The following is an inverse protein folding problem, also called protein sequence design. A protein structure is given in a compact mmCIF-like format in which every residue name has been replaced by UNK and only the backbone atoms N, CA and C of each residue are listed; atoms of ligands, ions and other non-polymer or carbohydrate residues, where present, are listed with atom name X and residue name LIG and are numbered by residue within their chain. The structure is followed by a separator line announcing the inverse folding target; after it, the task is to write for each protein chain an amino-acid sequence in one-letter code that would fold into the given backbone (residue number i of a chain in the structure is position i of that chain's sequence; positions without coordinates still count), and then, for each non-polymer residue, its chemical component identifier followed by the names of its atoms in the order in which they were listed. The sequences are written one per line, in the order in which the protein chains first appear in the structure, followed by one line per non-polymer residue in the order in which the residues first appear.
data_IF_049227845989
#
_entry.id   IF_049227845989
#
_cell.length_a   1.000
_cell.length_b   1.000
_cell.length_c   1.000
_cell.angle_alpha   90.00
_cell.angle_beta   90.00
_cell.angle_gamma   90.00
#
_symmetry.space_group_name_H-M   'P 1'
#
loop_
_entity.id
_entity.type
_entity.pdbx_description
1 polymer ?
#
# COMPACT_ATOMS: atom_id res chain seq x y z
N UNK A 1 -13.76 57.05 -13.20
CA UNK A 1 -14.74 57.23 -14.96
C UNK A 1 -13.75 56.28 -15.78
N UNK A 2 -14.37 55.25 -16.64
CA UNK A 2 -15.38 55.48 -17.68
C UNK A 2 -14.97 56.74 -18.48
N UNK A 3 -14.92 56.02 -19.46
CA UNK A 3 -15.43 54.88 -21.01
C UNK A 3 -15.13 56.13 -22.40
N UNK A 4 -15.04 54.96 -23.52
CA UNK A 4 -15.09 53.55 -23.78
C UNK A 4 -14.40 53.16 -25.26
N UNK A 5 -14.44 52.08 -25.46
CA UNK A 5 -13.36 51.78 -26.91
C UNK A 5 -12.30 51.86 -27.45
N UNK A 6 -11.74 51.28 -28.55
CA UNK A 6 -11.78 49.79 -28.87
C UNK A 6 -11.53 49.66 -30.84
N UNK A 7 -11.32 48.27 -30.65
CA UNK A 7 -10.86 47.86 -31.59
C UNK A 7 -11.25 46.17 -32.16
N UNK A 8 -11.59 46.28 -33.89
CA UNK A 8 -12.00 45.47 -34.58
C UNK A 8 -11.27 44.43 -34.51
N UNK A 9 -11.84 43.23 -34.64
CA UNK A 9 -11.43 41.76 -35.44
C UNK A 9 -12.31 40.72 -36.12
N UNK A 10 -12.35 40.84 -37.09
CA UNK A 10 -13.04 40.28 -38.46
C UNK A 10 -13.08 39.20 -38.35
N UNK A 11 -14.18 38.25 -37.63
CA UNK A 11 -14.09 36.89 -37.36
C UNK A 11 -15.01 36.22 -38.97
N UNK A 12 -14.38 35.52 -39.74
CA UNK A 12 -14.55 34.86 -40.88
C UNK A 12 -15.43 33.56 -40.24
N UNK A 13 -16.49 33.46 -40.46
CA UNK A 13 -17.32 32.59 -40.51
C UNK A 13 -17.01 31.30 -41.41
N UNK A 14 -16.50 29.86 -40.61
CA UNK A 14 -15.83 28.83 -41.15
C UNK A 14 -17.52 28.04 -41.25
N UNK A 15 -17.98 27.36 -41.90
CA UNK A 15 -18.51 26.60 -42.50
C UNK A 15 -18.81 25.30 -40.91
N UNK A 16 -20.08 24.98 -40.87
CA UNK A 16 -19.98 23.20 -39.91
C UNK A 16 -19.49 22.15 -40.10
N UNK A 17 -18.71 22.05 -39.22
CA UNK A 17 -17.92 20.70 -39.71
C UNK A 17 -18.90 19.49 -39.46
N UNK A 18 -19.11 19.00 -40.43
CA UNK A 18 -20.08 17.63 -40.59
C UNK A 18 -19.37 16.60 -39.56
N UNK A 19 -20.76 15.93 -38.28
CA UNK A 19 -20.03 15.15 -37.32
C UNK A 19 -19.11 13.78 -37.48
N UNK A 20 -17.74 14.31 -37.61
CA UNK A 20 -17.06 12.87 -37.58
C UNK A 20 -17.47 11.52 -36.85
N UNK A 21 -17.58 10.46 -37.84
CA UNK A 21 -18.18 9.29 -36.87
C UNK A 21 -17.13 8.76 -36.07
N UNK A 22 -17.34 9.10 -34.77
CA UNK A 22 -16.61 8.17 -33.95
C UNK A 22 -15.86 6.79 -33.95
N UNK A 23 -14.83 6.70 -34.07
CA UNK A 23 -14.36 5.35 -34.52
C UNK A 23 -14.75 4.36 -33.77
N UNK A 24 -15.15 2.73 -33.86
CA UNK A 24 -15.80 2.47 -32.89
C UNK A 24 -15.26 1.66 -31.85
N UNK A 25 -14.46 2.24 -30.82
CA UNK A 25 -13.09 1.88 -29.81
C UNK A 25 -14.13 0.28 -29.63
N UNK A 26 -13.24 -0.91 -29.83
CA UNK A 26 -13.44 -2.16 -29.68
C UNK A 26 -13.53 -1.82 -27.88
N UNK A 27 -14.45 -2.41 -27.21
CA UNK A 27 -14.67 -3.21 -25.85
C UNK A 27 -13.37 -3.51 -25.13
N UNK A 28 -12.61 -2.46 -24.29
CA UNK A 28 -11.21 -3.30 -24.08
C UNK A 28 -11.38 -4.76 -23.42
N UNK A 29 -10.98 -5.98 -23.71
CA UNK A 29 -11.37 -7.04 -23.14
C UNK A 29 -10.89 -6.67 -21.70
N UNK A 30 -11.70 -6.98 -20.69
CA UNK A 30 -11.70 -7.04 -19.45
C UNK A 30 -10.51 -8.42 -19.49
N UNK A 31 -9.51 -8.79 -19.28
CA UNK A 31 -8.59 -9.84 -19.11
C UNK A 31 -9.35 -11.20 -18.36
N UNK A 32 -9.15 -12.41 -18.96
CA UNK A 32 -9.82 -13.54 -18.03
C UNK A 32 -9.45 -13.68 -16.76
N UNK A 33 -9.89 -14.52 -15.71
CA UNK A 33 -9.91 -14.43 -14.52
C UNK A 33 -8.89 -15.15 -14.73
N UNK A 34 -8.52 -16.43 -15.42
CA UNK A 34 -7.21 -17.23 -15.90
C UNK A 34 -6.36 -16.38 -15.72
N UNK A 35 -6.33 -15.54 -16.73
CA UNK A 35 -5.21 -14.53 -17.66
C UNK A 35 -4.99 -13.70 -16.12
N UNK A 36 -5.61 -13.40 -15.10
CA UNK A 36 -5.15 -12.67 -13.86
C UNK A 36 -4.28 -13.47 -13.37
N UNK A 37 -4.88 -14.93 -12.69
CA UNK A 37 -4.47 -15.76 -11.80
C UNK A 37 -2.71 -15.88 -12.47
N UNK A 38 -2.49 -16.54 -14.01
CA UNK A 38 -1.40 -16.73 -14.24
C UNK A 38 -0.04 -15.51 -14.10
N UNK A 39 -1.30 -14.26 -14.04
CA UNK A 39 -0.16 -13.12 -13.80
C UNK A 39 -0.14 -12.96 -12.08
N UNK A 40 -0.61 -13.63 -11.46
CA UNK A 40 -0.50 -13.11 -9.98
C UNK A 40 0.61 -14.76 -9.28
N UNK A 41 0.35 -15.37 -10.03
CA UNK A 41 1.22 -16.97 -9.67
C UNK A 41 2.57 -16.52 -10.29
N UNK A 42 2.71 -15.84 -11.73
CA UNK A 42 4.03 -15.65 -12.29
C UNK A 42 4.65 -14.19 -11.26
N UNK A 43 4.02 -13.21 -10.58
CA UNK A 43 4.66 -12.49 -9.61
C UNK A 43 4.78 -12.68 -8.15
N UNK A 44 4.16 -14.29 -7.73
CA UNK A 44 4.49 -14.84 -6.71
C UNK A 44 5.15 -15.65 -6.39
N UNK A 45 6.08 -16.60 -7.74
CA UNK A 45 7.30 -16.78 -8.30
C UNK A 45 8.65 -16.08 -8.17
N UNK A 46 8.22 -14.81 -9.07
CA UNK A 46 9.30 -13.39 -9.52
C UNK A 46 9.07 -12.27 -8.75
N UNK A 47 8.91 -12.11 -7.04
CA UNK A 47 8.45 -11.15 -6.86
C UNK A 47 9.44 -10.10 -6.37
N UNK A 48 10.60 -10.18 -6.96
CA UNK A 48 11.78 -8.75 -6.83
C UNK A 48 12.11 -9.19 -8.33
N UNK A 49 13.19 -7.86 -8.64
CA UNK A 49 13.67 -7.25 -10.03
C UNK A 49 12.80 -6.50 -10.70
N UNK A 50 13.41 -6.78 -12.13
CA UNK A 50 12.17 -5.62 -12.90
C UNK A 50 11.28 -6.56 -13.32
N UNK A 51 11.32 -7.93 -13.73
CA UNK A 51 10.27 -8.98 -13.85
C UNK A 51 9.12 -8.29 -12.82
N UNK A 52 9.09 -8.58 -11.72
CA UNK A 52 8.12 -8.26 -10.82
C UNK A 52 7.17 -6.77 -10.71
N UNK A 53 8.35 -5.89 -11.11
CA UNK A 53 7.73 -4.74 -11.80
C UNK A 53 6.81 -4.60 -12.69
N UNK A 54 7.50 -5.15 -13.63
CA UNK A 54 6.12 -4.72 -14.82
C UNK A 54 5.29 -6.17 -14.90
N UNK A 55 5.13 -7.36 -14.05
CA UNK A 55 3.74 -8.07 -13.77
C UNK A 55 3.17 -7.20 -12.87
N UNK A 56 3.78 -6.49 -11.84
CA UNK A 56 3.33 -5.98 -11.05
C UNK A 56 2.10 -4.34 -11.81
N UNK A 57 2.67 -3.84 -12.55
CA UNK A 57 2.25 -2.73 -13.97
C UNK A 57 1.10 -3.32 -14.36
N UNK A 58 0.99 -4.63 -14.73
CA UNK A 58 0.03 -5.03 -15.83
C UNK A 58 -1.30 -5.64 -15.01
N UNK A 59 -0.88 -5.89 -13.42
CA UNK A 59 -2.05 -6.45 -12.47
C UNK A 59 -3.02 -5.33 -12.55
N UNK A 60 -1.97 -3.79 -11.94
CA UNK A 60 -3.00 -2.87 -11.46
C UNK A 60 -3.00 -1.70 -12.67
N UNK A 61 -3.22 -2.25 -14.22
CA UNK A 61 -3.62 -2.00 -15.05
C UNK A 61 -4.88 -2.66 -15.82
N UNK A 62 -4.47 -4.02 -15.47
CA UNK A 62 -6.09 -4.92 -15.22
C UNK A 62 -7.22 -5.44 -15.34
N UNK A 63 -6.76 -5.40 -13.77
CA UNK A 63 -7.98 -5.07 -12.71
C UNK A 63 -7.90 -4.24 -11.45
N UNK A 64 -8.04 -3.08 -11.27
CA UNK A 64 -7.44 -1.96 -10.79
C UNK A 64 -8.82 -1.88 -9.31
N UNK A 65 -9.06 -1.73 -8.12
CA UNK A 65 -9.91 -2.02 -7.16
C UNK A 65 -10.82 -0.87 -7.15
N UNK A 66 -11.85 -1.29 -7.02
CA UNK A 66 -13.22 -0.10 -6.99
C UNK A 66 -12.55 1.26 -6.51
N UNK A 67 -13.27 2.90 -6.79
CA UNK A 67 -12.54 3.79 -5.92
C UNK A 67 -12.34 4.07 -4.57
N UNK A 68 -13.63 3.92 -4.13
CA UNK A 68 -14.16 4.02 -2.77
C UNK A 68 -14.09 2.17 -2.00
N UNK A 69 -13.30 1.71 -2.62
CA UNK A 69 -12.75 0.46 -1.50
C UNK A 69 -12.57 0.47 -0.24
N UNK A 70 -12.16 1.79 0.29
CA UNK A 70 -12.26 1.74 1.44
C UNK A 70 -13.55 2.45 2.70
N UNK A 71 -14.26 2.77 1.51
CA UNK A 71 -15.29 3.85 2.25
C UNK A 71 -16.67 2.91 1.73
N UNK A 72 -16.74 1.92 0.69
CA UNK A 72 -17.84 0.84 0.49
C UNK A 72 -17.45 -0.31 1.77
N UNK A 73 -18.42 -0.91 2.74
CA UNK A 73 -17.95 -1.79 4.12
C UNK A 73 -18.09 -3.14 3.06
N UNK A 74 -18.76 -3.64 1.58
CA UNK A 74 -18.66 -5.16 1.35
C UNK A 74 -17.21 -4.95 0.04
N UNK A 75 -16.11 -3.81 -0.19
CA UNK A 75 -15.40 -3.93 -1.06
C UNK A 75 -13.80 -3.39 0.24
N UNK A 76 -13.88 -2.93 1.21
CA UNK A 76 -13.40 -2.65 2.45
C UNK A 76 -13.16 -4.28 3.29
N UNK A 77 -14.03 -5.01 3.22
CA UNK A 77 -14.14 -6.44 4.02
C UNK A 77 -13.14 -7.35 3.12
N UNK A 78 -12.95 -6.81 1.93
CA UNK A 78 -11.97 -7.71 0.95
C UNK A 78 -10.80 -7.54 1.23
N UNK A 79 -10.21 -6.31 2.15
CA UNK A 79 -8.77 -6.22 2.48
C UNK A 79 -8.95 -6.72 4.24
N UNK A 80 -10.25 -6.98 4.72
CA UNK A 80 -9.76 -7.58 6.07
C UNK A 80 -9.07 -8.84 6.10
N UNK A 81 -8.29 -8.75 7.50
CA UNK A 81 -7.55 -10.29 7.41
C UNK A 81 -5.95 -9.85 7.58
N UNK A 82 -5.28 -10.89 7.44
CA UNK A 82 -3.76 -11.24 7.63
C UNK A 82 -2.99 -11.26 6.37
N UNK A 83 -2.06 -10.36 5.40
CA UNK A 83 -1.63 -10.52 4.45
C UNK A 83 -0.06 -10.36 4.56
N UNK A 84 0.67 -11.95 4.16
CA UNK A 84 2.41 -12.15 4.18
C UNK A 84 2.97 -10.82 3.32
N UNK A 85 3.19 -10.10 3.52
CA UNK A 85 4.74 -9.61 2.35
C UNK A 85 5.78 -10.72 2.15
N UNK A 86 5.40 -10.57 0.64
CA UNK A 86 6.37 -11.22 -0.17
C UNK A 86 7.54 -10.50 -1.04
N UNK A 87 7.42 -9.24 -1.58
CA UNK A 87 8.54 -8.52 -1.40
C UNK A 87 7.72 -6.85 -1.36
N UNK A 88 9.05 -6.26 -0.86
CA UNK A 88 8.74 -4.75 -0.69
C UNK A 88 9.35 -4.09 -2.12
N UNK A 89 9.45 -3.39 -2.86
CA UNK A 89 10.89 -3.01 -4.02
C UNK A 89 10.63 -1.49 -3.61
N UNK A 90 11.57 -0.82 -3.16
CA UNK A 90 11.89 0.45 -2.60
C UNK A 90 11.72 1.71 -4.45
N UNK A 91 11.00 2.53 -4.23
CA UNK A 91 11.24 3.61 -5.43
C UNK A 91 12.69 4.12 -5.49
N UNK A 92 12.82 4.52 -6.82
CA UNK A 92 13.79 5.19 -7.77
C UNK A 92 13.87 6.53 -7.15
N UNK A 93 14.31 7.24 -5.71
CA UNK A 93 14.33 7.88 -6.30
C UNK A 93 16.13 8.19 -6.95
N UNK A 94 16.41 9.70 -7.17
CA UNK A 94 16.96 9.88 -8.17
C UNK A 94 18.97 9.49 -8.41
N UNK A 95 19.16 8.64 -7.34
CA UNK A 95 20.44 9.23 -6.29
C UNK A 95 20.97 7.91 -5.62
N UNK A 96 19.88 7.07 -5.54
CA UNK A 96 20.78 5.59 -4.32
C UNK A 96 20.51 3.86 -5.63
N UNK A 97 21.55 3.51 -5.60
CA UNK A 97 21.85 2.02 -6.21
C UNK A 97 20.71 1.45 -5.31
N UNK A 98 20.10 1.37 -4.34
CA UNK A 98 18.97 0.60 -3.48
C UNK A 98 17.71 -0.08 -4.07
N UNK A 99 17.88 0.40 -5.80
CA UNK A 99 16.82 -0.09 -6.67
C UNK A 99 17.00 -1.79 -7.25
N UNK A 100 18.54 -1.34 -7.47
CA UNK A 100 19.24 -3.13 -7.60
C UNK A 100 19.31 -4.21 -6.39
N UNK A 101 18.82 -3.56 -5.06
CA UNK A 101 18.47 -4.47 -4.00
C UNK A 101 17.46 -4.07 -3.51
N UNK A 102 16.88 -4.81 -4.02
CA UNK A 102 15.13 -5.68 -2.85
C UNK A 102 15.55 -6.43 -2.07
N UNK A 103 15.18 -5.41 -1.07
CA UNK A 103 15.74 -6.04 0.41
C UNK A 103 14.72 -6.79 0.59
N UNK A 104 14.31 -8.32 0.44
CA UNK A 104 13.51 -9.29 1.22
C UNK A 104 13.29 -9.66 2.29
N UNK A 105 11.84 -9.13 2.64
CA UNK A 105 11.57 -9.10 4.46
C UNK A 105 11.28 -8.06 5.10
N UNK A 106 12.38 -6.87 4.21
CA UNK A 106 12.33 -5.08 4.60
C UNK A 106 11.19 -4.23 5.31
N UNK A 107 10.51 -4.04 6.25
CA UNK A 107 9.31 -3.38 6.69
C UNK A 107 10.28 -2.19 7.12
N UNK A 108 9.56 -0.83 6.26
CA UNK A 108 10.06 0.48 6.40
C UNK A 108 8.88 0.79 6.97
N UNK A 109 9.31 1.72 8.43
CA UNK A 109 7.95 2.27 8.73
C UNK A 109 8.38 3.66 9.28
N UNK A 110 7.88 4.41 8.84
CA UNK A 110 8.57 6.00 9.67
C UNK A 110 10.24 5.88 9.28
N UNK A 111 10.50 5.61 8.42
CA UNK A 111 12.28 5.64 8.45
C UNK A 111 12.68 4.18 9.36
N UNK A 112 12.37 3.71 10.28
CA UNK A 112 12.93 2.85 10.45
C UNK A 112 12.72 1.25 9.75
N UNK A 113 13.95 1.07 9.29
CA UNK A 113 14.18 -0.29 8.60
C UNK A 113 13.97 -1.70 9.62
N UNK A 114 13.55 -2.74 9.84
CA UNK A 114 13.69 -4.00 10.54
C UNK A 114 14.06 -5.27 9.80
N UNK A 115 15.42 -5.55 10.01
CA UNK A 115 16.06 -6.95 9.42
C UNK A 115 15.11 -7.68 10.11
N UNK A 116 14.26 -8.52 9.33
CA UNK A 116 13.79 -9.52 9.39
C UNK A 116 15.06 -11.20 9.73
N UNK A 117 14.48 -11.89 10.24
CA UNK A 117 15.09 -13.40 10.28
C UNK A 117 15.10 -13.84 9.03
N UNK A 118 15.63 -14.49 8.54
CA UNK A 118 14.87 -14.68 6.92
C UNK A 118 14.35 -15.72 6.96
N UNK A 119 14.24 -16.83 8.04
CA UNK A 119 12.91 -17.47 7.84
C UNK A 119 11.54 -17.86 8.28
N UNK A 120 11.01 -16.37 8.00
CA UNK A 120 9.68 -15.78 8.47
C UNK A 120 9.66 -14.25 7.75
N UNK A 121 8.71 -14.02 6.83
CA UNK A 121 8.49 -12.85 5.85
C UNK A 121 7.45 -12.26 7.09
N UNK A 122 7.52 -10.95 6.87
CA UNK A 122 6.55 -10.07 7.65
C UNK A 122 4.80 -10.09 7.54
N UNK A 123 4.11 -9.89 8.58
CA UNK A 123 2.64 -10.21 8.09
C UNK A 123 2.22 -8.95 8.64
N UNK A 124 1.31 -7.98 7.93
CA UNK A 124 0.39 -7.27 7.77
C UNK A 124 -0.94 -7.30 7.90
N UNK A 125 -1.61 -7.28 8.94
CA UNK A 125 -2.93 -7.43 9.39
C UNK A 125 -3.98 -5.74 9.26
N UNK A 126 -4.97 -6.20 9.01
CA UNK A 126 -6.09 -5.02 8.50
C UNK A 126 -7.42 -5.61 9.17
N UNK A 127 -7.58 -5.12 10.21
CA UNK A 127 -8.96 -4.80 10.99
C UNK A 127 -10.40 -3.62 10.30
N UNK A 128 -10.78 -3.98 9.30
CA UNK A 128 -11.69 -2.68 8.96
C UNK A 128 -12.34 -2.31 10.05
N UNK A 129 -13.18 -2.89 10.71
CA UNK A 129 -14.16 -2.39 11.57
C UNK A 129 -13.33 -2.05 13.06
N UNK A 130 -12.10 -1.70 13.27
CA UNK A 130 -11.52 -0.93 13.95
C UNK A 130 -11.07 0.31 13.38
N UNK A 131 -10.91 -0.14 12.01
CA UNK A 131 -9.93 0.87 11.38
C UNK A 131 -8.37 1.06 11.71
N UNK A 132 -7.73 0.14 12.22
CA UNK A 132 -6.22 -0.47 12.50
C UNK A 132 -5.68 -1.23 11.54
N UNK A 133 -4.92 -1.17 11.68
CA UNK A 133 -3.37 -1.69 10.57
C UNK A 133 -2.11 -1.81 11.25
N UNK A 134 -1.83 -2.61 11.58
CA UNK A 134 -0.55 -3.79 12.02
C UNK A 134 0.22 -4.50 11.52
N UNK A 135 1.76 -3.91 11.70
CA UNK A 135 2.54 -4.80 10.77
C UNK A 135 3.35 -5.93 11.55
N UNK A 136 3.71 -7.28 11.54
CA UNK A 136 4.26 -7.73 12.59
C UNK A 136 5.33 -8.35 12.01
N UNK A 137 6.55 -8.42 12.92
CA UNK A 137 7.93 -8.67 11.99
C UNK A 137 8.30 -9.68 13.42
N UNK A 138 8.72 -10.95 13.32
CA UNK A 138 9.43 -11.83 13.80
C UNK A 138 10.87 -11.55 13.92
N UNK A 139 11.36 -11.61 15.04
CA UNK A 139 12.91 -10.71 15.19
C UNK A 139 13.64 -12.48 16.27
N UNK A 140 14.92 -12.80 15.96
CA UNK A 140 15.62 -13.07 16.78
C UNK A 140 16.54 -12.34 17.63
N UNK A 141 16.39 -11.84 18.87
CA UNK A 141 16.48 -10.85 19.78
C UNK A 141 18.22 -11.64 20.04
N UNK A 142 19.00 -10.81 20.79
CA UNK A 142 20.46 -11.65 21.58
C UNK A 142 20.12 -12.67 22.07
N UNK A 143 20.98 -13.80 23.21
CA UNK A 143 20.36 -14.93 23.64
C UNK A 143 19.78 -15.73 22.78
N UNK A 144 19.36 -15.67 21.39
CA UNK A 144 18.59 -16.71 20.75
C UNK A 144 17.00 -16.49 20.98
N UNK A 145 16.66 -15.46 21.82
CA UNK A 145 15.03 -15.38 21.90
C UNK A 145 14.53 -14.83 21.01
N UNK A 146 14.02 -15.85 20.37
CA UNK A 146 12.40 -15.12 19.08
C UNK A 146 11.44 -14.54 19.87
N UNK A 147 11.18 -13.44 19.68
CA UNK A 147 10.18 -12.53 19.64
C UNK A 147 8.72 -12.26 18.58
N UNK A 148 8.14 -11.50 18.23
CA UNK A 148 7.42 -10.79 17.45
C UNK A 148 7.39 -9.35 17.77
N UNK A 149 7.53 -7.98 17.07
CA UNK A 149 7.10 -6.80 16.93
C UNK A 149 5.99 -6.46 16.09
N UNK A 150 5.31 -6.07 16.73
CA UNK A 150 3.93 -5.17 16.15
C UNK A 150 3.95 -3.93 15.82
N UNK A 151 4.12 -3.08 14.63
CA UNK A 151 3.88 -1.92 14.83
C UNK A 151 2.41 -1.54 14.20
N UNK A 152 1.53 -1.05 14.96
CA UNK A 152 0.14 -0.61 14.88
C UNK A 152 -0.16 0.50 14.79
N UNK A 153 -1.42 0.86 13.88
CA UNK A 153 -1.57 2.47 13.97
C UNK A 153 -3.06 2.36 13.56
N UNK A 154 -4.44 3.75 13.47
CA UNK A 154 -5.13 3.88 12.81
C UNK A 154 -4.81 3.67 11.09
N UNK A 155 -6.01 3.79 10.68
CA UNK A 155 -6.69 4.28 9.52
C UNK A 155 -7.24 4.78 8.73
N UNK A 156 -7.71 5.96 7.99
CA UNK A 156 -8.68 6.35 7.41
C UNK A 156 -8.73 6.51 5.77
N UNK A 157 -9.74 6.73 4.91
CA UNK A 157 -9.49 6.73 3.29
C UNK A 157 -9.30 8.04 3.20
N UNK A 158 -8.29 8.16 2.42
CA UNK A 158 -7.87 9.96 1.28
C UNK A 158 -9.43 10.27 1.13
N UNK A 159 -10.19 11.30 1.19
CA UNK A 159 -11.30 12.08 1.09
C UNK A 159 -10.76 12.05 -0.68
N UNK A 160 -9.59 12.04 -1.64
CA UNK A 160 -8.86 12.12 -2.62
C UNK A 160 -9.15 11.16 -3.68
N UNK A 161 -9.02 9.82 -3.09
CA UNK A 161 -8.62 8.43 -3.27
C UNK A 161 -9.09 7.19 -2.24
N UNK A 162 -10.55 6.90 -2.33
CA UNK A 162 -10.89 5.60 -1.38
C UNK A 162 -10.03 4.82 -1.28
N UNK A 163 -8.77 4.24 -2.23
CA UNK A 163 -8.36 3.39 -2.20
C UNK A 163 -6.92 3.76 -1.71
N UNK A 164 -6.59 4.45 -1.02
CA UNK A 164 -5.79 5.07 0.04
C UNK A 164 -6.14 5.28 1.49
N UNK A 165 -5.56 4.19 2.34
CA UNK A 165 -5.25 4.44 3.85
C UNK A 165 -4.53 5.52 3.91
N UNK A 166 -4.64 6.72 4.91
CA UNK A 166 -3.96 7.43 5.19
C UNK A 166 -3.94 6.71 6.68
N UNK A 167 -2.31 6.24 7.09
CA UNK A 167 -2.15 5.72 8.37
C UNK A 167 -1.19 6.32 9.42
N UNK A 168 -1.67 6.35 10.57
CA UNK A 168 -1.03 6.79 11.84
C UNK A 168 -0.46 5.95 12.88
N UNK A 169 0.41 5.63 12.81
CA UNK A 169 1.07 4.61 14.06
C UNK A 169 1.07 5.11 15.17
N UNK A 170 0.81 4.13 16.34
CA UNK A 170 0.26 4.47 17.90
C UNK A 170 0.87 3.40 18.51
N UNK A 171 1.06 1.95 17.99
CA UNK A 171 1.50 1.03 18.54
C UNK A 171 2.84 0.48 18.41
N UNK A 172 3.97 0.46 19.52
CA UNK A 172 4.63 -0.24 19.14
C UNK A 172 5.28 -1.62 20.42
N UNK A 173 4.44 -2.85 19.84
CA UNK A 173 4.63 -3.99 21.23
C UNK A 173 5.37 -5.16 20.74
N UNK A 174 5.91 -4.98 21.92
CA UNK A 174 6.82 -6.60 21.38
C UNK A 174 6.52 -7.67 22.42
N UNK A 175 6.21 -9.13 21.90
CA UNK A 175 5.41 -9.92 22.10
C UNK A 175 6.59 -11.49 22.33
N UNK A 176 6.71 -12.16 23.47
CA UNK A 176 7.12 -13.73 22.97
C UNK A 176 6.74 -14.81 22.17
N UNK A 177 7.25 -15.35 21.75
CA UNK A 177 6.70 -16.43 20.92
C UNK A 177 5.08 -17.11 21.21
N UNK A 178 4.95 -17.39 22.31
CA UNK A 178 3.94 -17.94 23.19
C UNK A 178 2.77 -16.81 23.10
N UNK A 179 2.88 -15.80 22.52
CA UNK A 179 2.07 -14.33 22.46
C UNK A 179 1.51 -13.65 23.54
N UNK A 180 2.63 -13.63 24.69
CA UNK A 180 2.84 -12.67 25.78
C UNK A 180 3.41 -12.08 25.66
N UNK A 181 2.84 -10.24 25.55
CA UNK A 181 3.65 -8.75 25.18
C UNK A 181 4.65 -8.85 26.47
N UNK A 182 5.91 -8.17 25.92
CA UNK A 182 6.76 -8.10 27.17
C UNK A 182 6.72 -6.73 27.65
N UNK A 183 6.81 -5.75 26.32
CA UNK A 183 7.00 -4.31 25.95
C UNK A 183 5.67 -3.86 25.67
N UNK A 184 5.63 -2.43 25.96
CA UNK A 184 4.92 -1.56 24.90
C UNK A 184 5.38 -0.24 25.33
N UNK A 185 5.63 0.25 24.02
CA UNK A 185 6.64 1.44 23.64
C UNK A 185 5.84 2.52 22.53
N UNK A 186 4.52 2.52 22.82
CA UNK A 186 3.95 3.60 22.02
C UNK A 186 3.99 4.83 21.99
N UNK A 187 4.88 5.10 23.38
CA UNK A 187 5.28 6.49 23.83
C UNK A 187 6.67 7.19 22.85
N UNK A 188 7.02 6.06 21.83
CA UNK A 188 8.41 6.01 20.98
C UNK A 188 7.63 6.99 19.76
N UNK A 189 6.31 6.70 19.61
CA UNK A 189 5.71 8.11 18.50
C UNK A 189 5.47 8.87 18.68
N UNK A 190 5.40 9.31 19.82
CA UNK A 190 4.89 10.69 20.28
C UNK A 190 6.06 11.59 20.25
N UNK A 191 7.32 11.04 20.82
CA UNK A 191 8.62 11.48 20.83
C UNK A 191 9.22 11.27 19.29
N UNK A 192 9.00 10.92 18.27
CA UNK A 192 9.09 10.35 17.12
C UNK A 192 8.30 12.15 16.24
N UNK A 193 7.00 12.37 16.77
CA UNK A 193 6.36 13.51 16.32
C UNK A 193 7.36 14.64 16.76
N UNK A 194 7.43 14.63 18.14
CA UNK A 194 8.40 15.81 18.56
C UNK A 194 9.35 16.41 18.30
N UNK A 195 10.15 15.53 17.22
CA UNK A 195 11.48 15.37 16.73
C UNK A 195 10.98 15.47 15.60
N UNK A 196 10.00 15.11 15.10
CA UNK A 196 10.00 14.96 13.30
C UNK A 196 8.71 15.39 13.48
N UNK A 197 8.11 16.69 13.36
CA UNK A 197 6.74 17.29 13.00
C UNK A 197 6.00 17.07 11.99
N UNK A 198 7.05 17.24 10.90
CA UNK A 198 6.36 16.80 9.70
C UNK A 198 6.22 15.33 8.74
N UNK A 199 5.70 14.55 10.14
CA UNK A 199 5.02 13.08 10.17
C UNK A 199 4.16 13.19 10.75
N UNK A 200 3.66 14.33 11.03
CA UNK A 200 2.46 14.11 12.49
C UNK A 200 0.71 14.44 11.95
N UNK A 201 0.90 15.36 10.70
CA UNK A 201 -0.12 15.91 10.46
C UNK A 201 -0.31 16.17 9.22
N UNK A 202 -1.82 16.15 8.14
CA UNK A 202 -2.48 15.99 6.94
C UNK A 202 -1.97 17.04 6.00
N UNK A 203 -0.68 17.40 6.30
CA UNK A 203 0.21 18.00 4.88
C UNK A 203 0.32 16.85 4.16
N UNK A 204 1.06 17.47 2.82
CA UNK A 204 1.70 16.75 1.92
C UNK A 204 2.69 15.57 2.19
N UNK A 205 3.53 15.41 3.92
CA UNK A 205 4.00 14.16 4.08
C UNK A 205 3.57 13.23 4.53
N UNK A 206 2.53 13.39 5.37
CA UNK A 206 1.51 12.10 5.64
C UNK A 206 1.40 10.82 4.95
N UNK A 207 1.59 9.84 5.87
CA UNK A 207 2.10 8.62 5.57
C UNK A 207 1.01 7.65 4.92
N UNK A 208 0.78 7.35 3.70
CA UNK A 208 -0.01 6.58 3.24
C UNK A 208 -0.03 5.42 2.23
N UNK A 209 -0.56 4.39 2.21
CA UNK A 209 -0.28 3.10 1.74
C UNK A 209 -1.82 3.16 0.48
N UNK A 210 -1.63 2.33 -0.05
CA UNK A 210 -2.93 2.51 -1.84
C UNK A 210 -2.70 1.27 -2.74
N UNK A 211 -3.74 0.67 -2.14
CA UNK A 211 -4.12 -0.57 -2.77
C UNK A 211 -4.55 -0.30 -4.37
N UNK A 212 -3.63 -0.68 -5.25
CA UNK A 212 -3.88 -0.67 -6.47
C UNK A 212 -3.85 -1.75 -7.04
N UNK A 213 -4.23 -2.85 -6.50
CA UNK A 213 -4.92 -4.76 -7.31
C UNK A 213 -5.09 -5.54 -5.98
N UNK A 214 -6.21 -5.61 -6.20
CA UNK A 214 -7.12 -6.70 -4.93
C UNK A 214 -7.81 -8.20 -5.21
N UNK A 215 -7.32 -9.27 -5.44
CA UNK A 215 -7.99 -10.36 -5.06
C UNK A 215 -8.31 -10.92 -3.89
N UNK A 216 -8.56 -12.36 -4.33
CA UNK A 216 -8.76 -13.23 -2.90
C UNK A 216 -7.34 -13.98 -2.10
N UNK A 217 -6.60 -13.75 -3.31
CA UNK A 217 -5.19 -14.09 -3.12
C UNK A 217 -3.65 -13.55 -2.92
N UNK A 218 -4.39 -12.04 -3.58
CA UNK A 218 -2.86 -11.46 -4.13
C UNK A 218 -3.66 -9.76 -4.02
N UNK A 219 -3.12 -9.37 -2.79
CA UNK A 219 -3.18 -7.56 -2.70
C UNK A 219 -1.70 -6.86 -3.18
N UNK A 220 -1.79 -5.77 -4.22
CA UNK A 220 -0.79 -5.05 -4.25
C UNK A 220 -1.04 -3.74 -3.48
N UNK A 221 0.48 -3.18 -2.90
CA UNK A 221 0.13 -1.49 -2.08
C UNK A 221 1.08 -0.95 -3.36
N UNK A 222 0.93 0.37 -3.16
CA UNK A 222 1.95 1.61 -2.95
C UNK A 222 1.96 2.49 -1.92
N UNK A 223 2.88 2.90 -1.47
CA UNK A 223 3.15 4.01 -0.46
C UNK A 223 3.59 5.09 -0.81
N UNK A 224 4.45 6.06 0.30
CA UNK A 224 5.07 6.84 0.40
C UNK A 224 6.39 6.67 -0.66
N UNK A 225 6.50 8.35 -1.44
CA UNK A 225 7.55 8.01 -2.15
C UNK A 225 7.63 6.94 -3.43
N UNK A 226 7.18 5.94 -3.25
CA UNK A 226 6.21 5.43 -4.56
C UNK A 226 6.59 3.70 -4.73
N UNK A 227 7.37 3.49 -3.16
CA UNK A 227 7.61 2.30 -3.03
C UNK A 227 6.48 1.25 -3.15
N UNK A 228 7.05 -0.32 -3.37
CA UNK A 228 6.13 -1.18 -4.08
C UNK A 228 5.96 -2.26 -2.76
N UNK A 229 4.87 -2.66 -2.65
CA UNK A 229 4.09 -3.74 -1.96
C UNK A 229 3.43 -4.93 -2.49
N UNK A 230 4.27 -6.12 -2.82
CA UNK A 230 3.68 -7.34 -3.12
C UNK A 230 3.13 -8.63 -1.93
N UNK A 231 1.75 -8.42 -1.51
CA UNK A 231 1.38 -9.06 -0.69
C UNK A 231 0.58 -10.77 -1.05
N UNK A 232 0.86 -11.81 -0.66
CA UNK A 232 -0.35 -12.94 -0.66
C UNK A 232 -1.12 -12.61 0.73
N UNK A 233 -2.24 -13.29 0.35
CA UNK A 233 -3.30 -13.84 1.65
C UNK A 233 -2.80 -14.89 2.56
N UNK A 234 -2.53 -14.62 4.00
CA UNK A 234 -1.95 -15.41 4.59
C UNK A 234 -3.36 -16.65 4.79
N UNK A 235 -2.63 -18.21 4.50
CA UNK A 235 -3.41 -19.12 5.02
C UNK A 235 -3.24 -19.45 6.40
N UNK A 236 -2.71 -19.08 7.14
CA UNK A 236 -2.26 -19.08 8.17
C UNK A 236 -3.19 -18.12 9.61
N UNK A 237 -4.68 -18.38 9.66
CA UNK A 237 -5.46 -17.61 10.40
C UNK A 237 -4.77 -17.25 11.69
N UNK A 238 -4.24 -18.35 11.85
CA UNK A 238 -3.34 -18.88 13.05
C UNK A 238 -2.03 -17.95 14.06
N UNK A 239 -1.91 -17.24 13.17
CA UNK A 239 -0.53 -16.14 13.78
C UNK A 239 -0.02 -16.13 15.31
N UNK A 240 0.99 -16.24 15.62
CA UNK A 240 1.36 -15.93 16.90
C UNK A 240 0.25 -14.68 18.05
N UNK A 241 -0.10 -13.74 17.28
CA UNK A 241 -0.48 -12.75 17.92
C UNK A 241 -2.14 -12.72 17.37
N UNK A 242 -3.06 -13.79 16.29
CA UNK A 242 -4.00 -14.12 16.40
C UNK A 242 -5.09 -13.60 17.28
N UNK A 243 -4.90 -13.85 18.67
CA UNK A 243 -5.52 -13.65 19.86
C UNK A 243 -5.61 -12.11 20.18
N UNK A 244 -4.52 -11.60 19.50
CA UNK A 244 -4.57 -9.95 20.29
C UNK A 244 -5.23 -9.17 18.87
N UNK A 245 -6.30 -8.07 19.35
CA UNK A 245 -6.94 -7.08 18.33
C UNK A 245 -5.58 -6.16 18.21
N UNK A 246 -5.67 -5.56 16.95
CA UNK A 246 -4.73 -4.45 16.88
C UNK A 246 -5.18 -3.30 17.46
#
# INVERSE_FOLDING_TARGET
MWCLAGVLAAALIAPPLAPTARPCRPPRAHPSLSALSALEDSLLSCASGKEAIDLFKRLETAAPPPRDLLSSPEAAARLNGRWVLEATVAALDGTDDLALKGVEGAVNASGLVVPTDQSKKPVQQIDVKALRIGNEIELSLPLGIKATLRVAGSFRADARDGRRALVEFDSLDLFTPGGRRLVRAGFVFDVIRRLRPSLSEGEAGASWLQTTYLSDRLRLGRGNKGSIFVLSRSLDDGGPLSAWPL
#
